data_IF_651925598018
#
_entry.id   IF_651925598018
#
_cell.length_a   1.000
_cell.length_b   1.000
_cell.length_c   1.000
_cell.angle_alpha   90.00
_cell.angle_beta   90.00
_cell.angle_gamma   90.00
#
_symmetry.space_group_name_H-M   'P 1'
#
loop_
_entity.id
_entity.type
_entity.pdbx_description
1 polymer ?
#
# COMPACT_ATOMS: atom_id res chain seq x y z
N UNK A 1 -1.39 -55.74 -13.51
CA UNK A 1 -0.50 -54.99 -12.48
C UNK A 1 0.04 -53.57 -12.16
N UNK A 2 0.42 -53.25 -13.58
CA UNK A 2 1.36 -52.41 -13.82
C UNK A 2 0.75 -50.90 -14.28
N UNK A 3 -0.23 -50.75 -14.44
CA UNK A 3 -1.03 -49.70 -15.26
C UNK A 3 -2.08 -48.94 -14.11
N UNK A 4 -2.24 -49.08 -12.82
CA UNK A 4 -3.28 -48.81 -11.93
C UNK A 4 -2.25 -47.91 -11.09
N UNK A 5 -0.83 -47.78 -10.91
CA UNK A 5 -0.26 -46.95 -10.01
C UNK A 5 0.10 -45.58 -11.01
N UNK A 6 0.42 -45.38 -12.17
CA UNK A 6 0.83 -44.05 -12.86
C UNK A 6 -0.54 -43.02 -12.72
N UNK A 7 -1.60 -43.95 -12.54
CA UNK A 7 -2.68 -42.61 -12.56
C UNK A 7 -3.01 -42.17 -11.23
N UNK A 8 -2.74 -42.76 -10.21
CA UNK A 8 -2.41 -41.62 -8.82
C UNK A 8 -1.52 -40.97 -8.69
N UNK A 9 -0.62 -41.02 -9.37
CA UNK A 9 0.84 -40.01 -8.87
C UNK A 9 0.01 -38.59 -9.73
N UNK A 10 -0.28 -38.72 -10.99
CA UNK A 10 -0.78 -37.45 -11.68
C UNK A 10 -1.69 -37.12 -11.39
N UNK A 11 -2.66 -36.98 -10.46
CA UNK A 11 -3.80 -36.78 -10.16
C UNK A 11 -3.18 -35.99 -8.58
N UNK A 12 -2.39 -36.64 -7.87
CA UNK A 12 -1.61 -35.88 -6.70
C UNK A 12 -1.04 -34.71 -6.91
N UNK A 13 -0.49 -34.36 -8.00
CA UNK A 13 0.05 -33.61 -7.93
C UNK A 13 -0.23 -32.36 -9.01
N UNK A 14 -1.74 -32.41 -9.42
CA UNK A 14 -2.57 -31.08 -9.85
C UNK A 14 -2.95 -30.60 -9.12
N UNK A 15 -3.64 -31.05 -7.74
CA UNK A 15 -4.34 -30.64 -6.76
C UNK A 15 -3.27 -29.70 -5.78
N UNK A 16 -2.01 -29.35 -5.80
CA UNK A 16 -1.14 -29.03 -5.05
C UNK A 16 -0.44 -27.05 -5.31
N UNK A 17 -1.27 -27.45 -6.65
CA UNK A 17 -0.98 -26.11 -7.58
C UNK A 17 -2.05 -24.69 -7.07
N UNK A 18 -2.77 -25.16 -6.35
CA UNK A 18 -4.17 -24.07 -6.15
C UNK A 18 -4.25 -23.60 -5.23
N UNK A 19 -3.25 -23.00 -4.07
CA UNK A 19 -3.41 -22.68 -2.55
C UNK A 19 -1.82 -21.66 -2.57
N UNK A 20 -1.86 -21.28 -3.86
CA UNK A 20 -0.92 -19.62 -3.66
C UNK A 20 -2.02 -18.27 -4.13
N UNK A 21 -2.80 -18.37 -2.41
CA UNK A 21 -3.64 -17.00 -2.83
C UNK A 21 -2.40 -16.18 -2.01
N UNK A 22 -1.85 -15.30 -2.90
CA UNK A 22 -0.83 -14.79 -2.78
C UNK A 22 -1.53 -13.82 -2.14
N UNK A 23 -1.14 -13.26 -0.61
CA UNK A 23 -1.29 -11.83 -0.19
C UNK A 23 -0.88 -10.87 -0.90
N UNK A 24 -1.61 -10.39 -1.81
CA UNK A 24 -1.12 -9.38 -2.68
C UNK A 24 -2.07 -8.29 -1.50
N UNK A 25 -0.54 -7.01 -1.97
CA UNK A 25 -1.19 -6.32 -1.41
C UNK A 25 -2.29 -5.52 -2.13
N UNK A 26 -3.37 -4.47 -0.98
CA UNK A 26 -4.55 -4.06 -2.47
C UNK A 26 -3.93 -3.08 -3.43
N UNK A 27 -4.77 -3.19 -4.30
CA UNK A 27 -4.18 -2.28 -5.92
C UNK A 27 -4.31 -0.38 -5.31
N UNK A 28 -5.64 -0.42 -4.69
CA UNK A 28 -6.42 1.10 -4.25
C UNK A 28 -6.39 0.97 -2.89
N UNK A 29 -6.25 1.66 -2.03
CA UNK A 29 -6.71 1.93 -0.67
C UNK A 29 -7.60 3.05 -0.63
N UNK A 30 -8.60 3.42 0.11
CA UNK A 30 -9.16 4.40 0.36
C UNK A 30 -9.20 4.85 1.65
N UNK A 31 -8.86 5.92 2.11
CA UNK A 31 -8.60 6.71 3.30
C UNK A 31 -9.95 7.27 3.42
N UNK A 32 -11.08 8.12 4.74
CA UNK A 32 -11.81 8.68 5.01
C UNK A 32 -11.36 9.40 5.77
N UNK A 33 -10.62 10.59 5.78
CA UNK A 33 -10.71 11.82 6.78
C UNK A 33 -11.62 12.53 6.84
N UNK A 34 -12.21 13.16 7.98
CA UNK A 34 -13.00 14.75 7.41
C UNK A 34 -13.16 15.53 6.91
N UNK A 35 -11.65 15.88 6.26
CA UNK A 35 -11.88 16.84 5.12
C UNK A 35 -12.37 16.20 3.74
N UNK A 36 -12.56 14.68 3.63
CA UNK A 36 -13.10 14.02 2.21
C UNK A 36 -12.39 13.26 2.17
N UNK A 37 -12.89 12.35 1.15
CA UNK A 37 -12.17 10.79 0.71
C UNK A 37 -11.41 11.07 0.04
N UNK A 38 -9.70 10.74 0.54
CA UNK A 38 -8.44 9.97 -0.46
C UNK A 38 -8.30 8.61 -0.54
N UNK A 39 -8.52 8.40 -2.08
CA UNK A 39 -7.68 7.61 -2.77
C UNK A 39 -6.32 7.52 -3.07
N UNK A 40 -5.88 6.32 -2.56
CA UNK A 40 -4.39 5.52 -3.03
C UNK A 40 -4.04 4.77 -3.87
N UNK A 41 -3.39 4.88 -5.07
CA UNK A 41 -2.98 4.08 -5.92
C UNK A 41 -1.76 2.52 -5.60
N UNK A 42 -2.27 2.33 -4.64
CA UNK A 42 -0.44 1.15 -3.97
C UNK A 42 -0.18 0.84 -5.14
N UNK A 43 -0.60 0.16 -5.85
CA UNK A 43 0.07 -0.77 -6.82
C UNK A 43 0.40 0.20 -8.06
N UNK A 44 0.25 1.15 -8.07
CA UNK A 44 0.80 2.62 -8.79
C UNK A 44 2.24 2.94 -8.14
N UNK A 45 2.89 2.75 -6.93
CA UNK A 45 3.82 3.37 -6.60
C UNK A 45 4.46 2.50 -6.31
N UNK A 46 3.98 1.55 -5.55
CA UNK A 46 5.29 -0.11 -5.60
C UNK A 46 5.26 -0.75 -6.52
N UNK A 47 4.06 -1.07 -7.93
CA UNK A 47 4.88 -1.41 -8.88
C UNK A 47 5.47 -1.18 -9.91
N UNK A 48 4.54 0.07 -10.58
CA UNK A 48 4.80 1.13 -11.76
C UNK A 48 5.91 1.95 -11.31
N UNK A 49 6.23 2.41 -10.25
CA UNK A 49 7.19 3.64 -9.85
C UNK A 49 8.04 2.56 -9.29
N UNK A 50 7.85 1.75 -8.85
CA UNK A 50 8.67 0.69 -7.87
C UNK A 50 9.79 1.94 -6.63
N UNK A 51 8.63 2.32 -5.84
CA UNK A 51 9.38 3.17 -5.15
C UNK A 51 9.41 2.09 -4.07
N UNK A 52 10.51 1.88 -2.99
CA UNK A 52 10.52 1.06 -2.08
C UNK A 52 9.81 0.65 -0.92
N UNK A 53 9.08 -0.39 -0.62
CA UNK A 53 7.90 -0.34 0.45
C UNK A 53 8.21 0.12 1.78
N UNK A 54 9.77 0.52 1.98
CA UNK A 54 10.20 1.11 3.54
C UNK A 54 10.39 2.64 3.17
N UNK A 55 10.14 3.29 2.40
CA UNK A 55 9.82 4.24 1.97
C UNK A 55 8.53 4.99 2.61
N UNK A 56 7.28 4.05 2.93
CA UNK A 56 6.08 4.20 3.49
C UNK A 56 6.03 3.51 4.84
N UNK A 57 6.37 1.86 4.37
CA UNK A 57 6.26 1.22 5.57
C UNK A 57 7.84 1.15 6.78
N UNK A 58 7.79 2.45 7.24
CA UNK A 58 9.07 2.54 7.89
C UNK A 58 9.56 2.06 9.34
N UNK A 59 8.46 1.50 9.85
CA UNK A 59 8.68 0.30 10.73
C UNK A 59 9.00 -1.03 10.53
N UNK A 60 8.76 -1.54 8.88
CA UNK A 60 9.10 -3.18 8.22
C UNK A 60 10.73 -3.04 8.34
N UNK A 61 10.62 -4.18 8.34
CA UNK A 61 12.51 -4.83 8.15
C UNK A 61 12.54 -4.98 6.65
N UNK A 62 13.71 -5.21 6.09
CA UNK A 62 13.37 -5.61 4.58
C UNK A 62 13.26 -6.98 4.43
N UNK A 63 12.36 -7.47 3.41
CA UNK A 63 11.58 -8.50 3.39
C UNK A 63 10.25 -8.45 3.90
N UNK A 64 9.57 -7.75 4.91
CA UNK A 64 8.35 -8.19 5.40
C UNK A 64 7.56 -7.44 4.40
N UNK A 65 6.57 -8.24 4.61
CA UNK A 65 5.09 -7.68 3.71
C UNK A 65 3.48 -7.43 4.34
N UNK A 66 4.05 -7.54 5.27
CA UNK A 66 2.86 -7.14 6.70
C UNK A 66 3.73 -6.65 7.40
N UNK A 67 2.43 -5.99 8.57
CA UNK A 67 2.90 -4.89 9.52
C UNK A 67 1.81 -3.52 10.09
N UNK A 68 2.38 -3.35 10.93
CA UNK A 68 1.25 -2.22 11.50
C UNK A 68 1.03 -1.34 10.89
N UNK A 69 -0.34 -0.88 10.79
CA UNK A 69 -1.47 0.16 9.72
C UNK A 69 -0.58 1.58 10.63
N UNK A 70 -0.52 2.52 9.65
CA UNK A 70 0.02 3.85 10.11
C UNK A 70 -1.05 4.52 11.16
N UNK A 71 -2.00 4.38 10.93
CA UNK A 71 -3.02 4.51 12.49
C UNK A 71 -2.91 3.71 13.45
N UNK A 72 -2.04 2.89 13.71
CA UNK A 72 -1.74 1.80 15.05
C UNK A 72 -0.86 2.85 15.67
N UNK A 73 -0.33 4.14 15.23
CA UNK A 73 0.86 5.10 15.48
C UNK A 73 0.18 6.32 15.62
N UNK A 74 0.05 6.66 14.76
CA UNK A 74 -0.05 7.93 14.15
C UNK A 74 -1.91 8.02 14.62
N UNK A 75 -1.94 8.96 15.75
CA UNK A 75 -3.03 9.51 16.17
C UNK A 75 -3.66 10.58 15.83
N UNK A 76 -4.97 10.87 16.49
CA UNK A 76 -5.53 12.40 16.26
C UNK A 76 -4.57 13.59 16.30
N UNK A 77 -3.97 13.41 17.03
CA UNK A 77 -2.65 14.48 17.77
C UNK A 77 -1.19 13.78 18.06
N UNK A 78 -0.20 14.81 17.72
CA UNK A 78 1.30 14.76 17.79
C UNK A 78 1.45 14.13 19.12
N UNK A 79 2.00 12.90 19.82
CA UNK A 79 2.25 12.54 20.69
C UNK A 79 3.88 12.31 20.42
N UNK A 80 4.60 13.24 21.59
CA UNK A 80 6.34 13.21 21.76
C UNK A 80 6.77 13.13 20.43
N UNK A 81 7.46 12.51 19.84
CA UNK A 81 8.25 12.57 18.33
C UNK A 81 7.34 12.04 17.49
N UNK A 82 6.00 11.09 17.57
CA UNK A 82 4.63 10.67 16.63
C UNK A 82 4.28 11.46 16.32
N UNK A 83 4.60 12.03 15.09
CA UNK A 83 3.55 12.92 14.04
C UNK A 83 2.02 12.62 14.06
N UNK A 84 1.26 13.68 14.28
CA UNK A 84 -0.20 13.05 14.12
C UNK A 84 -0.81 12.61 12.73
N UNK A 85 -2.02 11.95 12.41
CA UNK A 85 -2.17 10.96 11.09
C UNK A 85 -2.14 11.96 10.33
N UNK A 86 -2.20 13.14 10.72
CA UNK A 86 -2.70 14.09 9.19
C UNK A 86 -1.29 14.50 9.10
N UNK A 87 -0.35 15.13 9.98
CA UNK A 87 0.77 15.42 9.65
C UNK A 87 1.90 14.38 8.62
N UNK A 88 1.57 13.29 9.48
CA UNK A 88 2.46 11.85 9.05
C UNK A 88 1.68 11.78 7.06
N UNK A 89 0.77 11.73 7.10
CA UNK A 89 0.34 11.22 5.85
C UNK A 89 1.19 12.48 4.59
N UNK A 90 0.31 13.83 5.43
CA UNK A 90 0.86 15.20 4.52
C UNK A 90 2.60 15.06 4.41
N UNK A 91 3.00 14.70 5.27
CA UNK A 91 4.49 14.94 4.65
C UNK A 91 4.98 13.47 3.68
N UNK A 92 4.53 12.65 3.99
CA UNK A 92 4.97 11.06 3.49
C UNK A 92 4.28 11.11 2.07
N UNK A 93 2.99 11.60 1.69
CA UNK A 93 2.27 11.53 0.76
C UNK A 93 2.68 12.77 0.01
N UNK A 94 2.37 14.29 0.27
CA UNK A 94 2.05 15.41 -0.45
C UNK A 94 3.45 15.66 -0.43
N UNK A 95 4.84 15.67 0.45
CA UNK A 95 6.01 15.90 0.54
C UNK A 95 6.87 15.33 -0.40
N UNK A 96 6.42 13.99 -0.74
CA UNK A 96 6.61 13.00 -1.62
C UNK A 96 6.99 13.98 -3.00
N UNK A 97 5.79 14.08 -3.15
CA UNK A 97 5.40 14.65 -4.26
C UNK A 97 6.08 16.45 -4.47
N UNK A 98 5.65 17.13 -3.87
CA UNK A 98 6.25 18.51 -3.90
C UNK A 98 8.02 18.35 -4.17
N UNK A 99 8.51 16.84 -3.47
CA UNK A 99 9.82 17.12 -3.60
C UNK A 99 9.92 16.44 -5.12
N UNK A 100 9.21 15.63 -5.90
CA UNK A 100 9.17 14.99 -7.03
C UNK A 100 9.26 16.08 -8.29
N UNK A 101 8.32 17.06 -7.82
CA UNK A 101 7.69 18.44 -8.37
C UNK A 101 8.80 19.70 -8.35
N UNK A 102 9.92 19.82 -7.60
CA UNK A 102 10.54 20.69 -6.95
C UNK A 102 11.73 19.83 -8.31
N UNK A 103 11.98 18.23 -8.07
CA UNK A 103 13.24 18.17 -8.89
C UNK A 103 12.63 17.72 -10.61
N UNK A 104 11.52 18.80 -10.96
CA UNK A 104 10.89 18.40 -12.21
C UNK A 104 10.94 16.52 -12.67
N UNK A 105 10.18 15.56 -11.86
CA UNK A 105 9.97 14.78 -12.10
C UNK A 105 8.82 14.37 -11.94
N UNK A 106 7.88 13.10 -13.22
CA UNK A 106 6.41 13.18 -13.02
C UNK A 106 6.08 13.04 -11.68
N UNK A 107 4.89 13.40 -10.67
CA UNK A 107 4.79 13.45 -9.43
C UNK A 107 2.66 13.64 -9.28
N UNK A 108 2.76 13.06 -8.38
CA UNK A 108 1.25 12.92 -8.20
C UNK A 108 0.82 14.58 -7.57
N UNK A 109 -0.32 14.52 -7.28
CA UNK A 109 -1.34 15.44 -6.66
C UNK A 109 -0.66 16.46 -5.16
N UNK A 110 -0.91 17.56 -5.41
CA UNK A 110 -0.14 18.74 -4.10
C UNK A 110 -1.05 19.56 -3.71
N UNK A 111 -2.29 19.18 -4.18
CA UNK A 111 -3.12 20.36 -3.92
C UNK A 111 -4.51 19.26 -3.22
N UNK A 112 -5.10 20.52 -1.94
CA UNK A 112 -6.11 19.87 -0.96
C UNK A 112 -6.97 18.96 -1.86
N UNK A 113 -7.86 19.30 -2.32
CA UNK A 113 -9.16 18.85 -3.11
C UNK A 113 -8.65 18.06 -4.81
N UNK A 114 -7.29 17.93 -5.17
CA UNK A 114 -6.57 16.53 -5.69
C UNK A 114 -6.91 15.46 -5.48
N UNK A 115 -6.33 15.59 -3.87
CA UNK A 115 -6.53 14.15 -2.66
C UNK A 115 -7.48 14.41 -2.29
N UNK A 116 -8.05 15.41 -1.36
CA UNK A 116 -9.06 14.91 -0.62
C UNK A 116 -10.55 15.28 -1.77
N UNK A 117 -11.65 14.21 -2.09
CA UNK A 117 -12.48 14.58 -3.00
C UNK A 117 -14.09 14.35 -1.71
N UNK A 118 -14.48 15.72 -1.86
CA UNK A 118 -15.71 15.51 -0.76
C UNK A 118 -16.76 14.81 -1.17
N UNK A 119 -17.63 14.24 -0.57
CA UNK A 119 -19.02 13.83 -0.86
C UNK A 119 -19.87 14.64 -2.11
N UNK A 120 -20.47 14.31 -3.36
CA UNK A 120 -21.52 15.51 -3.38
C UNK A 120 -23.04 15.69 -2.80
N UNK A 121 -23.42 16.27 -2.49
CA UNK A 121 -24.41 16.86 -1.66
C UNK A 121 -25.70 16.62 -2.30
#
# INVERSE_FOLDING_TARGET
MKRLISIGIIAGFMLAVLMVSGLFAKDVVEYNPTYGKVTFTHKKHAETLKIDCLKCHHTWKKGETSGKLCMDCHKAKTEGKTLSAKDAYHKDCKGCHDEAKKAKKSAGPTGCTQCHVKAKK
#
